data_IF_533017483306
#
_entry.id   IF_533017483306
#
_cell.length_a   1.000
_cell.length_b   1.000
_cell.length_c   1.000
_cell.angle_alpha   90.00
_cell.angle_beta   90.00
_cell.angle_gamma   90.00
#
_symmetry.space_group_name_H-M   'P 1'
#
loop_
_entity.id
_entity.type
_entity.pdbx_description
1 polymer ?
#
# COMPACT_ATOMS: atom_id res chain seq x y z
N UNK A 1 -16.60 -9.51 9.41
CA UNK A 1 -15.83 -9.00 8.60
C UNK A 1 -14.97 -10.17 8.56
N UNK A 2 -13.75 -10.92 7.82
CA UNK A 2 -13.13 -11.58 7.93
C UNK A 2 -11.67 -10.85 8.40
N UNK A 3 -10.75 -11.56 9.00
CA UNK A 3 -9.66 -10.97 9.82
C UNK A 3 -8.68 -11.16 8.31
N UNK A 4 -7.38 -10.01 8.29
CA UNK A 4 -6.47 -9.75 7.25
C UNK A 4 -5.18 -10.88 7.68
N UNK A 5 -5.22 -11.97 6.68
CA UNK A 5 -4.57 -13.20 7.35
C UNK A 5 -2.75 -12.64 7.09
N UNK A 6 -2.73 -11.98 6.11
CA UNK A 6 -1.48 -11.66 5.23
C UNK A 6 -1.54 -10.22 4.95
N UNK A 7 0.09 -9.90 4.21
CA UNK A 7 0.05 -7.90 3.94
C UNK A 7 1.46 -8.49 3.37
N UNK A 8 1.47 -8.33 2.45
CA UNK A 8 2.67 -8.75 1.92
C UNK A 8 2.96 -7.52 0.29
N UNK A 9 4.17 -6.81 0.12
CA UNK A 9 4.49 -5.72 -0.55
C UNK A 9 5.77 -6.75 -1.21
N UNK A 10 6.13 -5.83 -2.58
CA UNK A 10 7.47 -5.79 -3.33
C UNK A 10 7.23 -4.57 -4.54
N UNK A 11 8.85 -4.57 -4.81
CA UNK A 11 8.69 -3.58 -5.55
C UNK A 11 8.39 -4.45 -7.01
N UNK A 12 7.98 -3.49 -8.08
CA UNK A 12 7.56 -3.91 -9.43
C UNK A 12 8.50 -2.95 -10.44
N UNK A 13 8.69 -3.34 -11.48
CA UNK A 13 8.75 -2.25 -12.78
C UNK A 13 7.49 -1.90 -13.53
N UNK A 14 6.99 -0.54 -13.62
CA UNK A 14 6.30 -0.26 -14.76
C UNK A 14 6.31 -0.41 -16.13
N UNK A 15 5.39 0.42 -16.76
CA UNK A 15 5.55 -0.03 -18.16
C UNK A 15 6.74 0.77 -18.90
N UNK A 16 7.00 2.11 -17.81
CA UNK A 16 7.53 2.83 -18.49
C UNK A 16 9.27 2.89 -17.81
N UNK A 17 9.24 1.53 -17.08
CA UNK A 17 10.70 1.44 -16.98
C UNK A 17 11.01 1.73 -15.16
N UNK A 18 9.60 2.41 -14.37
CA UNK A 18 10.15 3.15 -13.04
C UNK A 18 9.42 2.25 -12.21
N UNK A 19 10.21 2.15 -11.14
CA UNK A 19 9.82 1.15 -10.03
C UNK A 19 8.46 2.07 -9.25
N UNK A 20 7.81 0.81 -8.59
CA UNK A 20 6.46 1.15 -8.47
C UNK A 20 6.43 -0.30 -6.64
N UNK A 21 5.29 0.12 -6.25
CA UNK A 21 4.84 -0.55 -5.32
C UNK A 21 3.67 -1.76 -5.27
N UNK A 22 4.28 -2.79 -5.64
CA UNK A 22 2.69 -3.66 -5.38
C UNK A 22 2.46 -4.37 -4.02
N UNK A 23 1.16 -4.44 -3.82
CA UNK A 23 0.37 -5.20 -2.20
C UNK A 23 0.03 -6.08 -2.52
N UNK A 24 -0.29 -6.99 -1.82
CA UNK A 24 -1.06 -8.34 -1.66
C UNK A 24 -1.97 -8.33 -0.39
N UNK A 25 -3.07 -8.41 -0.48
CA UNK A 25 -3.80 -8.62 1.00
C UNK A 25 -4.18 -10.05 0.78
N UNK A 26 -4.39 -10.74 1.66
CA UNK A 26 -5.12 -12.07 2.08
C UNK A 26 -6.10 -12.09 3.27
N UNK A 27 -7.50 -12.49 3.04
CA UNK A 27 -8.10 -12.40 4.30
C UNK A 27 -7.99 -13.84 4.91
N UNK A 28 -8.67 -14.07 5.84
CA UNK A 28 -8.47 -15.56 6.81
C UNK A 28 -9.43 -16.47 5.95
N UNK A 29 -10.32 -16.21 4.66
CA UNK A 29 -11.37 -16.71 4.35
C UNK A 29 -11.08 -17.12 2.79
N UNK A 30 -9.40 -16.67 2.49
CA UNK A 30 -8.67 -17.14 1.48
C UNK A 30 -8.96 -16.01 0.38
N UNK A 31 -9.84 -15.03 0.72
CA UNK A 31 -10.13 -13.77 -0.35
C UNK A 31 -8.96 -13.67 -0.32
N UNK A 32 -8.37 -12.96 -1.81
CA UNK A 32 -7.29 -12.10 -2.13
C UNK A 32 -7.15 -10.80 -2.74
N UNK A 33 -6.48 -10.28 -2.77
CA UNK A 33 -6.53 -8.85 -3.54
C UNK A 33 -4.62 -7.91 -4.05
N UNK A 34 -4.94 -7.80 -4.85
CA UNK A 34 -3.46 -7.66 -5.33
C UNK A 34 -3.27 -6.08 -6.14
N UNK A 35 -2.46 -5.19 -5.87
CA UNK A 35 -2.70 -4.02 -6.63
C UNK A 35 -1.43 -3.29 -6.44
N UNK A 36 -1.01 -2.60 -7.26
CA UNK A 36 -0.07 -1.80 -7.86
C UNK A 36 -0.16 -0.17 -8.27
N UNK A 37 0.17 0.36 -7.20
CA UNK A 37 0.46 1.93 -7.57
C UNK A 37 0.79 2.51 -8.36
N UNK A 38 -0.44 3.36 -9.26
CA UNK A 38 0.67 3.50 -10.48
C UNK A 38 1.63 4.68 -10.75
N UNK A 39 3.31 5.00 -11.32
CA UNK A 39 3.82 5.84 -11.38
C UNK A 39 3.49 6.91 -11.45
N UNK A 40 3.89 8.50 -10.53
CA UNK A 40 3.50 9.43 -11.01
C UNK A 40 2.35 10.12 -10.32
N UNK A 41 1.31 9.38 -9.86
CA UNK A 41 -0.18 9.45 -9.34
C UNK A 41 -0.19 10.85 -8.38
N UNK A 42 0.81 11.05 -7.85
CA UNK A 42 0.83 12.50 -7.06
C UNK A 42 1.16 13.04 -7.62
N UNK A 43 0.63 14.56 -7.84
CA UNK A 43 1.09 15.38 -8.42
C UNK A 43 0.77 16.94 -7.90
N UNK A 44 -0.35 17.23 -7.45
CA UNK A 44 -0.90 18.21 -6.55
C UNK A 44 0.22 18.70 -5.67
N UNK A 45 -0.43 19.82 -5.12
CA UNK A 45 0.68 20.72 -3.85
C UNK A 45 0.15 20.23 -2.77
N UNK A 46 -0.68 19.52 -2.63
CA UNK A 46 -1.21 19.14 -0.98
C UNK A 46 -1.23 17.36 -1.20
N UNK A 47 -0.26 17.32 -2.35
CA UNK A 47 -0.79 15.33 -2.34
C UNK A 47 0.29 14.64 -1.53
N UNK A 48 -0.20 13.95 -1.02
CA UNK A 48 0.43 12.77 0.08
C UNK A 48 2.11 12.55 -0.79
N UNK A 49 3.22 12.53 0.05
CA UNK A 49 4.55 12.16 -0.63
C UNK A 49 4.81 10.79 -1.00
N UNK A 50 5.27 10.48 -2.22
CA UNK A 50 5.26 9.50 -2.49
C UNK A 50 6.94 8.93 -2.02
N UNK A 51 7.17 7.85 -1.05
CA UNK A 51 8.42 7.36 -0.58
C UNK A 51 9.44 7.39 -1.50
N UNK A 52 10.46 7.46 -2.02
CA UNK A 52 11.79 7.16 -2.93
C UNK A 52 12.52 6.88 -2.41
N UNK A 53 13.39 5.55 -2.56
CA UNK A 53 14.63 5.50 -1.74
C UNK A 53 15.68 6.79 -2.62
N UNK A 54 15.88 7.70 -2.88
CA UNK A 54 17.31 8.12 -3.10
C UNK A 54 18.25 7.65 -3.26
N UNK A 55 17.80 6.61 -3.53
CA UNK A 55 19.62 5.94 -3.35
C UNK A 55 19.90 5.80 -5.26
N UNK A 56 20.80 6.74 -5.94
CA UNK A 56 21.35 7.27 -7.50
C UNK A 56 21.66 6.13 -7.85
N UNK A 57 22.25 4.98 -7.22
CA UNK A 57 23.28 4.36 -8.09
C UNK A 57 21.57 3.06 -8.45
N UNK A 58 20.41 3.24 -8.48
CA UNK A 58 19.27 1.96 -8.89
C UNK A 58 18.20 3.02 -8.65
N UNK A 59 18.34 3.09 -10.48
CA UNK A 59 16.83 3.34 -10.85
C UNK A 59 16.77 5.35 -10.28
N UNK A 60 18.15 6.04 -10.20
CA UNK A 60 17.71 6.85 -10.44
C UNK A 60 17.50 8.03 -9.02
N UNK A 61 17.14 6.87 -8.31
CA UNK A 61 16.78 7.46 -7.08
C UNK A 61 15.28 6.86 -6.68
N UNK A 62 14.94 6.33 -7.79
CA UNK A 62 13.09 6.48 -7.94
C UNK A 62 12.98 4.57 -6.97
N UNK A 63 13.91 4.20 -7.07
CA UNK A 63 13.64 3.14 -5.97
C UNK A 63 12.41 3.25 -4.97
N UNK A 64 12.01 2.03 -4.65
CA UNK A 64 10.37 2.25 -3.76
C UNK A 64 10.91 0.97 -2.41
N UNK A 65 11.80 0.86 -2.39
CA UNK A 65 12.11 -0.76 -1.46
C UNK A 65 11.89 0.00 -0.03
N UNK A 66 12.07 1.33 0.29
CA UNK A 66 11.44 1.67 1.81
C UNK A 66 10.19 2.20 2.32
N UNK A 67 9.41 2.20 1.15
CA UNK A 67 8.06 2.23 0.87
C UNK A 67 7.57 0.75 1.56
N UNK A 68 8.01 -0.22 0.30
CA UNK A 68 7.85 -1.96 0.57
C UNK A 68 8.29 -2.58 1.85
N UNK A 69 9.57 -1.93 2.65
CA UNK A 69 9.75 -2.38 3.86
C UNK A 69 8.76 -1.72 4.76
N UNK A 70 8.06 -0.46 4.68
CA UNK A 70 6.66 -0.24 5.40
C UNK A 70 6.01 -0.85 5.83
N UNK A 71 5.45 -1.76 4.54
CA UNK A 71 4.26 -2.07 4.46
C UNK A 71 4.91 -3.99 5.03
N UNK A 72 5.75 -4.06 4.81
CA UNK A 72 6.18 -5.30 5.00
C UNK A 72 5.96 -5.73 6.27
N UNK A 73 7.13 -4.68 7.21
CA UNK A 73 7.57 -4.40 8.60
C UNK A 73 6.23 -3.96 9.54
N UNK A 74 5.80 -2.54 9.09
CA UNK A 74 5.14 -1.56 9.94
C UNK A 74 3.57 -1.87 9.76
N UNK A 75 3.31 -1.99 8.09
CA UNK A 75 1.83 -2.37 8.06
C UNK A 75 0.84 -3.20 8.00
N UNK A 76 2.04 -4.42 7.73
CA UNK A 76 1.78 -5.86 7.88
C UNK A 76 1.89 -5.99 9.61
N UNK A 77 2.70 -5.88 10.50
CA UNK A 77 2.24 -5.97 11.60
C UNK A 77 1.07 -5.13 12.61
N UNK A 78 1.13 -4.39 11.94
CA UNK A 78 -0.62 -3.63 12.86
C UNK A 78 -1.47 -4.02 12.40
N UNK A 79 -2.38 -4.78 11.36
CA UNK A 79 -2.76 -5.01 10.49
C UNK A 79 -3.53 -6.36 10.39
N UNK A 80 -2.31 -7.19 10.44
CA UNK A 80 -2.78 -8.89 10.49
C UNK A 80 -3.33 -9.54 11.41
N UNK A 81 -4.43 -9.66 11.24
CA UNK A 81 -5.42 -10.44 12.49
C UNK A 81 -6.08 -9.13 12.76
N UNK A 82 -6.78 -8.00 12.03
CA UNK A 82 -7.62 -7.35 12.52
C UNK A 82 -8.18 -7.42 11.11
N UNK A 83 -9.87 -6.78 11.29
CA UNK A 83 -10.78 -6.79 10.47
C UNK A 83 -11.42 -5.35 10.42
N UNK A 84 -11.14 -4.83 9.13
CA UNK A 84 -12.30 -3.51 8.98
C UNK A 84 -13.50 -3.46 8.13
N UNK A 85 -14.42 -2.59 8.46
CA UNK A 85 -15.74 -2.76 7.85
C UNK A 85 -16.14 -2.27 6.26
N UNK A 86 -15.08 -1.22 6.10
CA UNK A 86 -14.93 -0.29 4.54
C UNK A 86 -13.67 -0.27 4.62
N UNK A 87 -13.51 0.84 3.57
CA UNK A 87 -12.36 1.38 2.70
C UNK A 87 -11.99 2.67 4.15
N UNK A 88 -13.03 3.00 4.35
CA UNK A 88 -12.95 4.35 4.92
C UNK A 88 -11.90 4.09 6.49
N UNK A 89 -12.42 2.82 6.65
CA UNK A 89 -12.01 2.39 8.33
C UNK A 89 -10.78 2.06 8.05
N UNK A 90 -10.26 1.39 6.88
CA UNK A 90 -8.55 0.80 6.69
C UNK A 90 -7.72 2.18 6.15
N UNK A 91 -8.31 3.46 5.51
CA UNK A 91 -7.93 4.09 5.40
C UNK A 91 -7.30 4.94 6.57
N UNK A 92 -8.35 5.03 7.32
CA UNK A 92 -8.29 6.29 8.76
C UNK A 92 -7.19 5.60 9.73
N UNK A 93 -7.19 3.73 9.44
CA UNK A 93 -5.99 3.40 10.52
C UNK A 93 -4.55 3.62 9.65
N UNK A 94 -4.69 3.99 8.62
CA UNK A 94 -3.10 3.71 7.86
C UNK A 94 -2.77 5.63 8.43
N UNK A 95 -3.41 6.10 8.15
CA UNK A 95 -3.33 7.81 8.31
C UNK A 95 -3.18 8.06 10.00
N UNK A 96 -3.87 7.27 10.96
CA UNK A 96 -3.43 7.36 12.03
C UNK A 96 -1.88 6.49 12.14
N UNK A 97 -2.03 5.50 11.85
CA UNK A 97 -0.40 5.15 11.59
C UNK A 97 0.66 5.77 11.31
N UNK A 98 0.47 6.40 10.32
CA UNK A 98 1.46 7.19 9.64
C UNK A 98 1.85 8.45 10.59
N UNK A 99 0.74 8.92 11.04
CA UNK A 99 0.77 10.55 12.10
C UNK A 99 1.33 11.49 11.31
N UNK A 100 1.51 11.84 10.12
CA UNK A 100 1.68 13.12 9.09
C UNK A 100 0.41 13.71 8.30
N UNK A 101 0.55 14.56 8.05
CA UNK A 101 -0.53 15.68 7.51
C UNK A 101 -0.40 14.95 5.85
N UNK A 102 1.20 14.50 4.91
CA UNK A 102 1.30 14.09 4.15
C UNK A 102 1.78 12.69 3.54
N UNK A 103 1.82 11.98 4.88
CA UNK A 103 2.04 10.22 4.69
C UNK A 103 3.46 10.06 4.80
N UNK A 104 4.36 11.06 5.13
CA UNK A 104 5.87 11.18 5.11
C UNK A 104 6.70 9.97 5.95
N UNK A 105 5.69 9.17 6.55
CA UNK A 105 6.43 8.23 7.62
C UNK A 105 6.38 7.32 6.28
N UNK A 106 5.06 6.55 6.27
CA UNK A 106 4.67 5.58 5.66
C UNK A 106 5.07 5.63 3.62
N UNK A 107 4.76 6.72 3.86
CA UNK A 107 4.59 7.35 1.76
C UNK A 107 3.42 6.83 1.67
N UNK A 108 3.26 7.87 0.64
CA UNK A 108 1.50 7.92 -0.10
C UNK A 108 1.53 6.71 -0.56
N UNK A 109 2.69 6.60 -1.21
CA UNK A 109 2.73 4.88 -2.40
C UNK A 109 2.25 3.85 -1.71
N UNK A 110 2.82 3.28 -0.12
CA UNK A 110 2.88 2.58 0.54
C UNK A 110 1.09 2.10 1.11
N UNK A 111 0.64 3.36 1.49
CA UNK A 111 -0.24 3.79 2.08
C UNK A 111 -1.42 3.52 0.67
N UNK A 112 -0.98 3.69 -0.20
CA UNK A 112 -2.02 3.77 -1.36
C UNK A 112 -1.90 2.43 -1.95
N UNK A 113 -1.15 1.70 -2.19
CA UNK A 113 -0.56 0.60 -2.67
C UNK A 113 -1.74 -0.81 -1.34
N UNK A 114 -1.53 -0.22 -0.02
CA UNK A 114 -1.84 -1.39 0.96
C UNK A 114 -3.78 -1.07 0.29
N UNK A 115 -4.51 0.17 0.36
CA UNK A 115 -5.54 0.42 0.23
C UNK A 115 -6.18 -0.12 -0.86
N UNK A 116 -5.76 0.08 -2.09
CA UNK A 116 -6.03 -0.49 -2.86
C UNK A 116 -6.04 -2.34 -3.03
N UNK A 117 -5.60 -2.84 -2.60
CA UNK A 117 -5.42 -4.56 -2.20
C UNK A 117 -6.49 -4.49 -1.42
N UNK A 118 -6.87 -3.88 -0.38
CA UNK A 118 -7.84 -3.88 0.76
C UNK A 118 -8.82 -3.79 -0.41
N UNK A 119 -9.36 -2.65 -0.98
CA UNK A 119 -10.25 -2.80 -1.84
C UNK A 119 -10.74 -3.78 -2.80
N UNK A 120 -9.70 -4.23 -3.16
CA UNK A 120 -9.82 -5.84 -4.15
C UNK A 120 -10.34 -6.72 -3.39
N UNK A 121 -9.74 -6.83 -1.95
CA UNK A 121 -10.22 -7.68 -1.08
C UNK A 121 -11.77 -7.62 -0.74
N UNK A 122 -12.15 -6.78 -0.71
CA UNK A 122 -13.60 -6.69 0.05
C UNK A 122 -14.13 -6.71 -1.30
N UNK A 123 -14.09 -6.33 -2.53
CA UNK A 123 -14.88 -6.05 -3.77
C UNK A 123 -14.77 -7.82 -4.05
N UNK A 124 -13.87 -8.95 -3.99
CA UNK A 124 -14.00 -10.17 -4.19
C UNK A 124 -15.04 -10.59 -2.72
N UNK A 125 -14.60 -10.26 -1.45
CA UNK A 125 -15.61 -10.68 -0.65
C UNK A 125 -16.74 -10.66 -0.60
N UNK A 126 -17.42 -9.14 -1.63
CA UNK A 126 -19.15 -8.98 -1.84
C UNK A 126 -19.41 -9.68 -2.85
N UNK A 127 -18.54 -10.20 -3.96
CA UNK A 127 -19.14 -11.33 -5.12
C UNK A 127 -18.73 -9.48 -6.56
N UNK A 128 -18.21 -9.23 -5.92
CA UNK A 128 -17.79 -7.70 -6.96
C UNK A 128 -16.76 -7.77 -7.44
N UNK A 129 -16.49 -7.99 -8.35
CA UNK A 129 -15.30 -7.60 -9.31
C UNK A 129 -14.27 -6.31 -10.04
#
# INVERSE_FOLDING_TARGET
MPKIKNIKARQIIDSRGNPTVECDIEFENSIFGRAAVPSGASTGVHEALELRDNDKSKYQGKGVLKAVGNINDIISNELVGKSFEDISSFDDFLLQLDGTENKSNLGANATLAASLAFAKCLASSEGHE
#
